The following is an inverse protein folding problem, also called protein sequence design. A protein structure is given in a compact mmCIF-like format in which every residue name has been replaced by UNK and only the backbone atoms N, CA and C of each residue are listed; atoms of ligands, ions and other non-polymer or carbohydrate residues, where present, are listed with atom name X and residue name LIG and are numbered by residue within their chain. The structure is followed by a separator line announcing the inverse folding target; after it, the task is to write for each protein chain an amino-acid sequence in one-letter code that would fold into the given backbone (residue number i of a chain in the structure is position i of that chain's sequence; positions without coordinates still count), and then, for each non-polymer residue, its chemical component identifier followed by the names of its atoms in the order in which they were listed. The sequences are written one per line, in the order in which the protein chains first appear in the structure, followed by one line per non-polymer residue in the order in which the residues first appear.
data_IF_554200048802
#
_entry.id   IF_554200048802
#
_cell.length_a   1.000
_cell.length_b   1.000
_cell.length_c   1.000
_cell.angle_alpha   90.00
_cell.angle_beta   90.00
_cell.angle_gamma   90.00
#
_symmetry.space_group_name_H-M   'P 1'
#
loop_
_entity.id
_entity.type
_entity.pdbx_description
1 polymer ?
#
# COMPACT_ATOMS: atom_id res chain seq x y z
N UNK A 1 11.89 12.52 -11.10
CA UNK A 1 12.55 12.95 -9.90
C UNK A 1 12.32 11.84 -8.64
N UNK A 2 13.05 11.04 -8.14
CA UNK A 2 12.74 10.08 -7.39
C UNK A 2 12.95 10.47 -5.91
N UNK A 3 11.89 10.87 -5.11
CA UNK A 3 11.77 11.14 -3.76
C UNK A 3 12.87 10.52 -2.68
N UNK A 4 13.39 11.28 -2.55
CA UNK A 4 14.48 10.63 -1.11
C UNK A 4 13.69 10.04 0.43
N UNK A 5 12.63 10.45 0.13
CA UNK A 5 11.62 10.31 1.26
C UNK A 5 10.75 9.45 1.05
N UNK A 6 10.13 8.75 1.49
CA UNK A 6 8.81 7.93 1.58
C UNK A 6 7.58 7.95 2.72
N UNK A 7 6.55 7.91 3.26
CA UNK A 7 6.39 7.95 4.34
C UNK A 7 5.14 6.77 3.93
N UNK A 8 5.50 5.40 4.77
CA UNK A 8 4.29 4.71 4.57
C UNK A 8 2.75 5.11 5.42
N UNK A 9 1.91 4.92 5.54
CA UNK A 9 0.81 5.17 6.57
C UNK A 9 0.22 4.20 6.42
N UNK A 10 0.00 3.01 7.08
CA UNK A 10 -1.38 2.03 7.50
C UNK A 10 -2.33 2.31 8.68
N UNK A 11 -3.07 2.26 7.80
CA UNK A 11 -4.53 2.87 8.42
C UNK A 11 -5.13 1.58 8.72
N UNK A 12 -5.53 0.86 9.99
CA UNK A 12 -6.29 -0.30 10.49
C UNK A 12 -7.36 -0.28 11.24
N UNK A 13 -8.94 -0.74 10.44
CA UNK A 13 -9.94 -0.75 11.25
C UNK A 13 -10.29 -2.06 11.48
N UNK A 14 -11.54 -1.92 12.37
CA UNK A 14 -11.98 -3.55 12.50
C UNK A 14 -12.68 -3.89 11.56
N UNK A 15 -12.86 -4.65 11.00
CA UNK A 15 -13.41 -5.22 9.81
C UNK A 15 -14.61 -5.66 10.00
N UNK A 16 -15.37 -5.45 9.25
CA UNK A 16 -17.22 -6.07 9.75
C UNK A 16 -17.13 -7.30 8.00
N UNK A 17 -16.30 -7.48 7.34
CA UNK A 17 -16.10 -8.36 6.40
C UNK A 17 -14.73 -8.90 5.75
N UNK A 18 -14.48 -9.89 5.67
CA UNK A 18 -12.95 -10.24 4.58
C UNK A 18 -12.98 -9.77 3.44
N UNK A 19 -11.83 -8.97 3.16
CA UNK A 19 -11.37 -8.62 1.73
C UNK A 19 -10.02 -9.01 1.24
N UNK A 20 -9.77 -9.99 0.32
CA UNK A 20 -8.57 -10.17 -0.15
C UNK A 20 -7.78 -9.25 -0.56
N UNK A 21 -6.48 -9.63 -0.23
CA UNK A 21 -5.74 -8.19 -0.76
C UNK A 21 -5.47 -7.93 -1.96
N UNK A 22 -5.62 -6.44 -2.26
CA UNK A 22 -5.77 -6.06 -3.64
C UNK A 22 -5.08 -4.41 -3.95
N UNK A 23 -5.19 -3.99 -4.90
CA UNK A 23 -4.51 -2.72 -4.79
C UNK A 23 -5.06 -1.77 -6.05
N UNK A 24 -5.26 -0.54 -5.53
CA UNK A 24 -5.90 0.69 -6.47
C UNK A 24 -4.82 0.95 -7.69
N UNK A 25 -3.88 0.77 -7.66
CA UNK A 25 -2.80 1.11 -8.36
C UNK A 25 -1.58 1.98 -7.52
N UNK A 26 -2.22 2.52 -6.30
CA UNK A 26 -2.02 3.71 -5.59
C UNK A 26 -1.44 2.97 -4.08
N UNK A 27 -2.86 2.86 -3.53
CA UNK A 27 -2.89 1.77 -2.18
C UNK A 27 -3.23 0.25 -2.40
N UNK A 28 -2.73 -0.17 -1.19
CA UNK A 28 -2.69 -1.72 -0.92
C UNK A 28 -3.92 -1.64 0.10
N UNK A 29 -5.27 -2.89 0.02
CA UNK A 29 -5.90 -2.86 1.20
C UNK A 29 -6.27 -4.31 1.09
N UNK A 30 -6.75 -4.82 1.96
CA UNK A 30 -6.71 -5.98 2.44
C UNK A 30 -7.39 -6.31 3.85
N UNK A 31 -7.80 -7.99 4.29
CA UNK A 31 -8.09 -8.08 5.67
C UNK A 31 -6.62 -9.22 6.41
N UNK A 32 -6.68 -8.41 7.87
CA UNK A 32 -5.78 -9.99 8.37
C UNK A 32 -6.38 -9.73 9.76
N UNK A 33 -6.73 -11.06 9.95
CA UNK A 33 -7.58 -11.24 11.04
C UNK A 33 -8.81 -10.74 11.16
N UNK A 34 -8.93 -9.61 12.27
CA UNK A 34 -10.42 -8.70 12.35
C UNK A 34 -10.02 -7.29 11.96
N UNK A 35 -8.85 -7.47 10.89
CA UNK A 35 -8.86 -5.74 10.84
C UNK A 35 -8.36 -5.81 9.47
N UNK A 36 -9.16 -4.32 9.08
CA UNK A 36 -9.38 -4.27 7.38
C UNK A 36 -8.04 -3.44 7.42
N UNK A 37 -7.13 -3.35 7.25
CA UNK A 37 -5.58 -2.79 6.73
C UNK A 37 -6.13 -2.02 5.40
N UNK A 38 -5.43 -0.20 5.54
CA UNK A 38 -5.26 0.09 3.82
C UNK A 38 -3.91 0.33 4.27
N UNK A 39 -3.22 0.68 3.31
CA UNK A 39 -1.75 0.88 3.31
C UNK A 39 -1.28 2.03 1.96
N UNK A 40 -0.71 2.89 2.38
CA UNK A 40 -0.53 4.03 1.08
C UNK A 40 0.95 4.58 1.37
N UNK A 41 1.41 5.30 0.14
CA UNK A 41 2.82 5.73 0.17
C UNK A 41 2.78 7.05 0.24
N UNK A 42 3.56 8.35 0.30
CA UNK A 42 3.62 9.62 0.41
C UNK A 42 5.05 10.21 0.49
N UNK A 43 5.07 11.02 -0.12
CA UNK A 43 6.04 12.13 -0.49
C UNK A 43 5.78 13.35 -0.42
N UNK A 44 7.12 14.57 0.50
CA UNK A 44 6.52 15.83 0.06
C UNK A 44 7.36 16.12 -1.18
N UNK A 45 6.71 16.46 -2.05
CA UNK A 45 7.88 17.88 -3.39
C UNK A 45 8.47 18.40 -2.91
N UNK A 46 9.29 18.71 -2.92
CA UNK A 46 10.35 19.74 -3.04
C UNK A 46 10.06 21.12 -3.92
N UNK A 47 9.28 21.25 -4.63
CA UNK A 47 9.28 22.23 -5.75
C UNK A 47 8.35 22.67 -4.82
N UNK A 48 7.05 22.46 -4.28
CA UNK A 48 5.75 23.06 -3.70
C UNK A 48 5.24 22.81 -2.60
N UNK A 49 5.96 21.91 -2.02
CA UNK A 49 6.05 21.24 -0.45
C UNK A 49 4.42 20.52 -0.57
N UNK A 50 3.93 20.07 -1.19
CA UNK A 50 2.47 18.87 -1.17
C UNK A 50 2.84 17.59 -1.53
N UNK A 51 1.81 17.24 -0.81
CA UNK A 51 1.81 16.14 -0.45
C UNK A 51 1.32 14.95 -1.63
N UNK A 52 2.05 14.19 -1.87
CA UNK A 52 1.90 13.19 -3.11
C UNK A 52 2.05 11.90 -2.80
N UNK A 53 1.06 11.40 -3.51
CA UNK A 53 0.69 10.06 -3.45
C UNK A 53 2.19 9.23 -4.22
N UNK A 54 2.48 8.19 -3.73
CA UNK A 54 3.59 7.50 -4.18
C UNK A 54 2.92 5.58 -4.71
N UNK A 55 3.03 5.63 -5.73
CA UNK A 55 2.48 4.42 -6.11
C UNK A 55 3.45 2.81 -5.72
N UNK A 56 2.06 2.21 -4.68
CA UNK A 56 3.06 1.09 -4.11
C UNK A 56 3.03 0.18 -5.09
N UNK A 57 4.28 -0.44 -6.18
CA UNK A 57 4.25 -1.51 -6.42
C UNK A 57 3.95 -3.15 -6.01
N UNK A 58 3.25 -3.66 -5.42
CA UNK A 58 3.13 -4.93 -5.00
C UNK A 58 2.27 -6.08 -5.56
N UNK A 59 3.40 -6.92 -6.67
CA UNK A 59 2.68 -8.04 -7.57
C UNK A 59 2.32 -8.91 -6.72
N UNK A 60 2.90 -9.47 -5.44
CA UNK A 60 2.26 -10.51 -4.51
C UNK A 60 1.25 -10.38 -4.30
N UNK A 61 0.25 -8.99 -4.33
CA UNK A 61 -1.18 -8.34 -3.76
C UNK A 61 -1.98 -8.66 -4.84
N UNK A 62 -1.54 -8.69 -6.24
CA UNK A 62 -2.09 -9.61 -7.26
C UNK A 62 -2.17 -10.80 -7.64
N UNK A 63 -1.57 -12.16 -6.35
CA UNK A 63 -1.58 -13.36 -6.68
C UNK A 63 -0.26 -13.61 -7.83
N UNK A 64 0.98 -12.90 -7.64
CA UNK A 64 2.22 -13.34 -8.64
C UNK A 64 2.96 -14.21 -6.94
N UNK A 65 2.61 -14.86 -7.16
CA UNK A 65 3.12 -16.12 -5.67
C UNK A 65 4.86 -16.78 -6.70
N UNK A 66 5.80 -15.97 -6.58
CA UNK A 66 7.14 -16.60 -6.90
C UNK A 66 7.76 -16.73 -5.40
N UNK A 67 7.31 -17.17 -4.30
CA UNK A 67 7.65 -17.58 -3.01
C UNK A 67 8.20 -18.75 -2.66
N UNK A 68 7.89 -19.69 -3.59
CA UNK A 68 8.49 -21.19 -3.56
C UNK A 68 8.93 -21.43 -4.69
N UNK A 69 10.01 -20.80 -5.81
CA UNK A 69 11.39 -21.85 -6.56
C UNK A 69 12.34 -21.77 -6.37
N UNK A 70 12.79 -22.23 -5.46
CA UNK A 70 14.31 -22.95 -5.05
C UNK A 70 14.98 -23.53 -6.63
#
# INVERSE_FOLDING_TARGET
MIPEQIEIIAALNNAKKRVDWNSTGKDLYGTIGNYHIKIAAYYKRKKDQKIMHYPIMCPYVLGFDLTFQE
#
